data_IF_558017351265
#
_entry.id   IF_558017351265
#
_cell.length_a   1.000
_cell.length_b   1.000
_cell.length_c   1.000
_cell.angle_alpha   90.00
_cell.angle_beta   90.00
_cell.angle_gamma   90.00
#
_symmetry.space_group_name_H-M   'P 1'
#
loop_
_entity.id
_entity.type
_entity.pdbx_description
1 polymer ?
#
# COMPACT_ATOMS: atom_id res chain seq x y z
N UNK A 1 9.01 -9.73 -27.35
CA UNK A 1 8.97 -10.85 -26.42
C UNK A 1 7.96 -10.72 -25.66
N UNK A 2 8.15 -9.59 -24.86
CA UNK A 2 7.09 -9.29 -24.04
C UNK A 2 5.47 -9.21 -24.44
N UNK A 3 5.79 -8.20 -25.80
CA UNK A 3 4.22 -8.25 -25.95
C UNK A 3 3.43 -9.79 -26.07
N UNK A 4 4.15 -10.78 -26.76
CA UNK A 4 3.85 -11.89 -26.80
C UNK A 4 3.47 -12.65 -25.27
N UNK A 5 4.03 -12.66 -24.58
CA UNK A 5 3.53 -13.30 -23.20
C UNK A 5 2.63 -12.24 -22.61
N UNK A 6 2.32 -11.13 -22.78
CA UNK A 6 1.30 -10.37 -22.32
C UNK A 6 -0.19 -10.53 -23.60
N UNK A 7 -0.15 -10.68 -24.41
CA UNK A 7 -1.24 -11.03 -25.05
C UNK A 7 -2.20 -12.63 -24.88
N UNK A 8 -0.44 -14.02 -24.98
CA UNK A 8 -1.46 -15.13 -25.01
C UNK A 8 -0.86 -15.65 -23.76
N UNK A 9 -1.08 -15.09 -22.67
CA UNK A 9 -0.74 -15.61 -21.36
C UNK A 9 -1.67 -14.64 -20.19
N UNK A 10 -0.93 -13.51 -19.90
CA UNK A 10 -1.41 -12.46 -18.94
C UNK A 10 -2.66 -12.08 -19.45
N UNK A 11 -3.32 -11.81 -20.23
CA UNK A 11 -4.38 -11.02 -20.83
C UNK A 11 -5.65 -12.07 -20.43
N UNK A 12 -5.60 -13.71 -20.91
CA UNK A 12 -6.42 -14.03 -20.75
C UNK A 12 -6.38 -14.54 -19.09
N UNK A 13 -5.30 -14.69 -18.99
CA UNK A 13 -4.77 -15.16 -17.50
C UNK A 13 -4.69 -14.11 -16.44
N UNK A 14 -5.11 -12.81 -15.78
CA UNK A 14 -4.55 -11.73 -15.18
C UNK A 14 -3.89 -12.04 -13.76
N UNK A 15 -4.25 -13.67 -13.29
CA UNK A 15 -4.55 -13.89 -12.05
C UNK A 15 -2.86 -14.56 -12.02
N UNK A 16 -2.66 -15.03 -13.10
CA UNK A 16 -0.78 -15.42 -13.09
C UNK A 16 0.31 -14.13 -13.12
N UNK A 17 -0.25 -13.16 -13.36
CA UNK A 17 0.62 -11.90 -13.54
C UNK A 17 0.68 -11.72 -11.69
N UNK A 18 -0.20 -11.77 -10.87
CA UNK A 18 -0.94 -11.73 -9.72
C UNK A 18 0.33 -12.45 -9.28
N UNK A 19 0.24 -14.00 -9.16
CA UNK A 19 1.56 -14.80 -8.33
C UNK A 19 2.77 -14.50 -8.75
N UNK A 20 3.40 -13.75 -9.94
CA UNK A 20 4.14 -13.60 -10.58
C UNK A 20 4.37 -13.00 -9.50
N UNK A 21 3.83 -11.11 -9.49
CA UNK A 21 4.12 -10.40 -8.79
C UNK A 21 4.57 -10.52 -7.17
N UNK A 22 3.81 -12.16 -6.49
CA UNK A 22 3.84 -12.10 -5.41
C UNK A 22 5.04 -12.76 -4.91
N UNK A 23 5.70 -13.56 -6.23
CA UNK A 23 6.91 -14.55 -6.14
C UNK A 23 7.82 -13.63 -6.21
N UNK A 24 8.00 -12.92 -7.01
CA UNK A 24 9.34 -12.10 -7.12
C UNK A 24 9.54 -11.02 -6.26
N UNK A 25 7.73 -10.71 -5.62
CA UNK A 25 8.17 -10.00 -4.53
C UNK A 25 8.73 -10.16 -3.63
N UNK A 26 8.23 -11.33 -3.07
CA UNK A 26 8.96 -12.21 -1.98
C UNK A 26 10.85 -12.34 -2.14
N UNK A 27 10.79 -12.97 -3.47
CA UNK A 27 12.26 -13.47 -3.64
C UNK A 27 12.96 -11.54 -3.69
N UNK A 28 12.73 -10.79 -4.31
CA UNK A 28 13.06 -9.17 -3.89
C UNK A 28 13.10 -8.99 -2.32
N UNK A 29 12.32 -8.75 -1.76
CA UNK A 29 11.90 -8.68 -0.35
C UNK A 29 12.99 -9.42 0.61
N UNK A 30 13.24 -10.78 0.76
CA UNK A 30 14.71 -11.26 0.94
C UNK A 30 16.05 -10.80 0.91
N UNK A 31 15.68 -9.52 -0.05
CA UNK A 31 17.52 -9.26 -0.50
C UNK A 31 17.68 -8.63 0.67
N UNK A 32 18.91 -8.56 1.37
CA UNK A 32 19.13 -7.90 2.20
C UNK A 32 19.88 -7.28 1.84
N UNK A 33 20.35 -5.49 2.33
CA UNK A 33 21.51 -5.36 1.86
C UNK A 33 22.04 -4.36 3.16
N UNK A 34 22.96 -4.94 3.56
CA UNK A 34 23.76 -4.65 5.24
C UNK A 34 22.57 -4.72 6.25
N UNK A 35 22.26 -3.53 6.67
CA UNK A 35 21.08 -4.03 7.67
C UNK A 35 19.96 -3.51 7.48
N UNK A 36 19.65 -3.08 6.23
CA UNK A 36 17.87 -2.98 5.61
C UNK A 36 17.47 -4.16 4.84
N UNK A 37 16.39 -4.26 5.83
CA UNK A 37 15.89 -5.31 4.85
C UNK A 37 14.74 -4.59 3.93
N UNK A 38 14.31 -5.34 2.79
CA UNK A 38 12.95 -4.62 2.30
C UNK A 38 12.09 -5.13 2.68
N UNK A 39 11.78 -5.80 3.03
CA UNK A 39 11.11 -6.75 3.52
C UNK A 39 10.07 -7.09 2.78
N UNK A 40 8.86 -8.81 3.13
CA UNK A 40 8.23 -8.92 1.56
C UNK A 40 7.15 -8.25 1.13
N UNK A 41 6.54 -7.40 1.77
CA UNK A 41 5.67 -6.45 1.77
C UNK A 41 6.05 -5.45 0.32
N UNK A 42 7.41 -4.54 1.05
CA UNK A 42 7.91 -3.35 -0.11
C UNK A 42 8.39 -4.03 -1.25
N UNK A 43 8.96 -5.50 -1.29
CA UNK A 43 9.75 -5.84 -2.35
C UNK A 43 8.56 -6.37 -3.43
N UNK A 44 6.96 -6.84 -2.84
CA UNK A 44 5.87 -6.99 -3.63
C UNK A 44 5.09 -6.15 -4.29
N UNK A 45 5.17 -4.71 -3.51
CA UNK A 45 5.17 -3.64 -4.20
C UNK A 45 5.79 -2.65 -5.34
N UNK A 46 7.30 -3.02 -5.05
CA UNK A 46 7.93 -2.96 -6.59
C UNK A 46 8.29 -3.59 -7.23
N UNK A 47 8.09 -4.77 -7.07
CA UNK A 47 7.73 -5.51 -8.15
C UNK A 47 6.37 -5.51 -8.77
N UNK A 48 5.27 -5.28 -7.84
CA UNK A 48 4.23 -4.80 -8.76
C UNK A 48 4.08 -3.54 -9.49
N UNK A 49 4.43 -2.75 -8.92
CA UNK A 49 4.86 -1.14 -9.97
C UNK A 49 6.08 -1.40 -11.29
N UNK A 50 6.48 -2.24 -11.46
CA UNK A 50 7.68 -2.90 -12.23
C UNK A 50 6.73 -3.73 -13.55
N UNK A 51 6.35 -4.84 -13.12
CA UNK A 51 5.67 -5.59 -13.59
C UNK A 51 4.15 -4.94 -14.07
N UNK A 52 3.39 -4.21 -13.52
CA UNK A 52 2.27 -3.39 -13.81
C UNK A 52 2.71 -2.33 -14.46
N UNK A 53 3.53 -2.06 -14.81
CA UNK A 53 4.19 -1.03 -15.86
C UNK A 53 4.30 -1.41 -17.21
N UNK A 54 5.19 -2.95 -17.37
CA UNK A 54 5.26 -2.99 -18.49
C UNK A 54 4.08 -4.31 -19.10
N UNK A 55 4.04 -4.81 -18.28
CA UNK A 55 2.48 -5.49 -18.93
C UNK A 55 0.95 -4.83 -18.61
N UNK A 56 0.48 -4.03 -18.29
CA UNK A 56 -0.64 -3.25 -18.76
C UNK A 56 -1.80 -3.88 -18.77
N UNK A 57 -1.81 -4.94 -17.87
CA UNK A 57 -2.90 -6.26 -17.51
C UNK A 57 -3.79 -5.65 -17.01
N UNK A 58 -5.38 -5.51 -17.17
CA UNK A 58 -6.59 -5.02 -16.61
C UNK A 58 -6.79 -6.13 -15.81
N UNK A 59 -6.82 -6.13 -14.10
CA UNK A 59 -7.02 -6.93 -13.11
C UNK A 59 -8.40 -6.55 -12.92
N UNK A 60 -9.53 -7.60 -12.72
CA UNK A 60 -10.87 -7.39 -12.20
C UNK A 60 -11.21 -6.74 -10.84
N UNK A 61 -12.24 -5.57 -11.39
CA UNK A 61 -12.04 -4.42 -9.84
C UNK A 61 -12.90 -5.68 -8.72
N UNK A 62 -13.48 -6.93 -9.19
CA UNK A 62 -13.62 -7.57 -7.66
C UNK A 62 -12.67 -8.51 -7.74
N UNK A 63 -11.64 -8.21 -8.32
CA UNK A 63 -10.50 -9.34 -7.17
C UNK A 63 -9.53 -8.24 -6.65
N UNK A 64 -9.81 -7.08 -7.09
CA UNK A 64 -8.87 -6.26 -6.42
C UNK A 64 -9.76 -5.78 -4.43
N UNK A 65 -11.21 -6.16 -5.22
CA UNK A 65 -11.50 -5.48 -4.15
C UNK A 65 -11.72 -6.28 -2.93
N UNK A 66 -11.44 -7.71 -3.50
CA UNK A 66 -11.70 -8.98 -2.67
C UNK A 66 -11.02 -9.04 -1.69
N UNK A 67 -9.19 -9.27 -2.48
CA UNK A 67 -7.94 -8.82 -1.73
C UNK A 67 -8.02 -7.76 -0.72
N UNK A 68 -8.33 -6.58 -0.76
CA UNK A 68 -8.36 -5.50 -0.27
C UNK A 68 -9.40 -5.60 0.86
N UNK A 69 -10.61 -6.02 0.99
CA UNK A 69 -11.34 -6.04 2.30
C UNK A 69 -10.59 -7.61 2.82
N UNK A 70 -10.05 -8.58 2.34
CA UNK A 70 -9.22 -9.39 2.97
C UNK A 70 -8.45 -8.83 3.64
N UNK A 71 -7.86 -7.81 2.84
CA UNK A 71 -6.62 -7.43 3.90
C UNK A 71 -6.87 -6.38 5.06
N UNK A 72 -8.25 -5.43 4.89
CA UNK A 72 -8.98 -4.79 5.95
C UNK A 72 -9.39 -5.57 7.28
N UNK A 73 -10.06 -6.37 7.01
CA UNK A 73 -10.73 -7.88 7.81
C UNK A 73 -9.37 -8.36 8.68
N UNK A 74 -7.89 -9.00 7.73
CA UNK A 74 -7.27 -8.91 8.65
C UNK A 74 -6.28 -8.08 9.42
N UNK A 75 -6.14 -7.16 8.88
CA UNK A 75 -6.01 -5.95 9.96
C UNK A 75 -6.71 -5.08 10.69
N UNK A 76 -8.12 -5.34 10.69
CA UNK A 76 -9.09 -5.18 11.19
C UNK A 76 -9.26 -6.50 13.18
N UNK A 77 -8.75 -7.50 12.56
CA UNK A 77 -9.02 -8.21 13.72
C UNK A 77 -7.62 -8.36 14.50
N UNK A 78 -6.45 -8.29 13.80
CA UNK A 78 -5.20 -7.73 14.35
C UNK A 78 -5.12 -6.43 15.68
N UNK A 79 -5.31 -5.47 15.07
CA UNK A 79 -5.36 -4.18 15.91
C UNK A 79 -6.98 -3.76 16.53
N UNK A 80 -8.04 -4.42 16.03
CA UNK A 80 -8.93 -4.61 17.03
C UNK A 80 -9.00 -4.51 18.58
N UNK A 81 -8.01 -5.78 19.20
CA UNK A 81 -8.50 -5.82 20.56
C UNK A 81 -6.96 -5.13 21.04
N UNK A 82 -5.92 -4.26 20.50
CA UNK A 82 -4.80 -3.35 20.50
C UNK A 82 -5.83 -2.31 20.91
N UNK A 83 -7.06 -1.96 20.20
CA UNK A 83 -7.64 -0.28 19.76
C UNK A 83 -8.48 -0.57 21.51
N UNK A 84 -9.20 -1.79 21.18
CA UNK A 84 -10.00 -1.82 23.09
C UNK A 84 -8.99 -2.06 24.33
N UNK A 85 -7.68 -2.42 24.12
CA UNK A 85 -7.10 -2.25 25.46
C UNK A 85 -6.40 -0.96 25.53
N UNK A 86 -6.41 -0.46 24.53
CA UNK A 86 -5.67 0.95 24.47
C UNK A 86 -6.85 1.99 25.45
N UNK A 87 -8.01 2.29 24.94
CA UNK A 87 -9.27 2.84 24.84
C UNK A 87 -9.57 2.35 26.90
N UNK A 88 -9.20 1.47 27.14
CA UNK A 88 -9.56 0.46 28.62
C UNK A 88 -8.56 1.02 29.47
N UNK A 89 -7.23 1.36 29.16
CA UNK A 89 -6.37 1.61 30.23
C UNK A 89 -5.53 3.32 29.94
N UNK A 90 -5.64 4.02 28.95
CA UNK A 90 -5.36 5.04 28.70
C UNK A 90 -5.98 5.89 27.58
N UNK A 91 -7.51 5.63 27.58
CA UNK A 91 -8.21 5.65 26.30
C UNK A 91 -7.72 7.07 25.70
N UNK A 92 -7.85 8.48 26.56
CA UNK A 92 -7.56 9.97 26.51
C UNK A 92 -6.69 10.43 25.54
N UNK A 93 -5.46 9.97 26.60
CA UNK A 93 -4.37 10.20 25.86
C UNK A 93 -4.06 9.77 24.59
N UNK A 94 -4.67 8.41 24.54
CA UNK A 94 -4.17 8.15 23.14
C UNK A 94 -4.76 8.58 22.32
N UNK A 95 -6.37 9.22 22.36
CA UNK A 95 -7.55 9.66 21.32
C UNK A 95 -6.42 11.28 21.35
N UNK A 96 -6.09 11.90 22.29
CA UNK A 96 -5.32 13.20 22.09
C UNK A 96 -4.39 12.80 20.45
N UNK A 97 -2.99 12.12 21.36
CA UNK A 97 -2.16 11.90 19.80
C UNK A 97 -2.64 11.12 19.04
N UNK A 98 -3.65 10.62 18.56
CA UNK A 98 -3.85 10.40 16.96
C UNK A 98 -4.76 11.98 16.16
N UNK A 99 -5.36 12.45 17.51
CA UNK A 99 -5.95 13.78 17.03
C UNK A 99 -4.69 14.65 16.19
N UNK A 100 -3.34 14.88 17.29
CA UNK A 100 -2.40 15.05 17.26
C UNK A 100 -2.16 15.13 15.51
N UNK A 101 -1.40 14.10 15.55
CA UNK A 101 -1.05 12.69 14.68
C UNK A 101 -1.54 13.02 13.15
N UNK A 102 -2.63 13.06 13.27
CA UNK A 102 -4.05 13.48 12.44
C UNK A 102 -3.38 14.92 11.83
N UNK A 103 -3.95 15.81 12.54
CA UNK A 103 -4.05 17.34 12.41
C UNK A 103 -2.09 17.32 11.72
N UNK A 104 -1.73 17.05 12.46
CA UNK A 104 0.04 17.61 12.06
C UNK A 104 0.33 16.66 10.77
N UNK A 105 -0.20 15.92 10.29
CA UNK A 105 0.52 15.03 9.13
C UNK A 105 -0.38 15.70 7.93
N UNK A 106 -1.69 15.93 8.59
CA UNK A 106 -2.78 16.76 7.34
C UNK A 106 -1.86 18.16 6.97
N UNK A 107 -1.47 19.24 8.01
CA UNK A 107 -1.20 19.86 8.29
C UNK A 107 0.17 20.57 7.34
N UNK A 108 1.17 19.28 7.54
CA UNK A 108 2.16 19.20 6.79
C UNK A 108 2.35 18.44 5.69
N UNK A 109 1.86 18.24 5.49
CA UNK A 109 1.66 17.58 4.08
C UNK A 109 0.98 17.81 3.27
N UNK A 110 -0.17 19.25 3.36
CA UNK A 110 -0.80 20.09 2.79
C UNK A 110 0.18 21.34 2.37
N UNK A 111 0.87 21.95 3.85
CA UNK A 111 1.48 22.89 3.79
C UNK A 111 2.57 22.58 1.92
N UNK A 112 3.77 20.98 2.28
CA UNK A 112 4.16 20.67 1.75
C UNK A 112 3.65 20.69 -0.16
N UNK A 113 2.59 20.02 0.36
CA UNK A 113 1.89 19.90 -1.96
C UNK A 113 1.38 21.48 -1.86
N UNK A 114 1.30 22.29 -1.17
CA UNK A 114 1.34 23.95 -1.62
C UNK A 114 2.20 24.73 -2.19
N UNK A 115 3.35 24.65 -1.02
CA UNK A 115 5.04 24.90 -1.16
C UNK A 115 5.81 24.50 -2.44
N UNK A 116 5.35 23.18 -3.67
CA UNK A 116 5.85 22.42 -4.03
C UNK A 116 5.35 22.15 -5.14
N UNK A 117 4.05 23.12 -5.32
CA UNK A 117 2.80 22.97 -6.36
C UNK A 117 2.20 22.57 -7.03
N UNK A 118 2.12 20.80 -5.94
CA UNK A 118 1.78 19.89 -6.42
C UNK A 118 0.08 20.19 -6.55
N UNK A 119 -0.13 19.72 -8.19
CA UNK A 119 -2.22 19.13 -8.34
C UNK A 119 -2.51 18.20 -7.05
N UNK A 120 -3.63 18.32 -7.32
CA UNK A 120 -4.48 17.66 -6.06
C UNK A 120 -4.36 15.78 -6.22
N UNK A 121 -4.06 15.28 -7.14
CA UNK A 121 -3.31 13.97 -7.54
C UNK A 121 -2.21 13.80 -7.09
N UNK A 122 -1.29 14.75 -7.11
CA UNK A 122 0.08 14.11 -6.15
C UNK A 122 0.31 14.76 -4.68
N UNK A 123 -0.57 15.42 -4.57
CA UNK A 123 -0.89 15.89 -2.95
C UNK A 123 -1.68 14.87 -2.11
N UNK A 124 -2.25 14.28 -2.90
CA UNK A 124 -3.37 13.18 -2.58
C UNK A 124 -1.85 12.05 -2.26
N UNK A 125 -1.19 11.37 -3.12
CA UNK A 125 -0.43 10.78 -3.23
C UNK A 125 0.96 10.87 -2.01
N UNK A 126 1.31 12.17 -2.10
CA UNK A 126 1.73 12.73 -0.80
C UNK A 126 1.54 12.22 0.51
N UNK A 127 0.64 12.69 0.98
CA UNK A 127 -0.33 12.60 1.83
C UNK A 127 -0.66 11.03 1.96
N UNK A 128 -1.46 10.66 1.48
CA UNK A 128 -1.13 8.83 1.33
C UNK A 128 0.18 8.13 1.85
N UNK A 129 0.77 8.29 1.30
CA UNK A 129 2.57 7.55 1.09
C UNK A 129 3.18 8.45 2.70
N UNK A 130 3.03 9.49 3.02
CA UNK A 130 3.45 10.23 4.04
C UNK A 130 2.99 9.28 5.11
N UNK A 131 1.31 9.18 5.36
CA UNK A 131 0.39 8.84 6.60
C UNK A 131 0.41 7.28 6.72
N UNK A 132 1.41 6.41 5.27
CA UNK A 132 0.88 5.20 5.40
C UNK A 132 -0.57 4.75 5.18
N UNK A 133 -1.31 5.94 4.53
CA UNK A 133 -2.79 5.65 4.94
C UNK A 133 -3.35 5.34 3.75
N UNK A 134 -3.76 4.11 2.86
CA UNK A 134 -3.93 3.40 1.67
C UNK A 134 -5.62 4.16 1.37
N UNK A 135 -6.23 4.85 2.47
CA UNK A 135 -7.98 5.34 1.94
C UNK A 135 -7.51 6.63 1.50
N UNK A 136 -6.58 7.50 1.44
CA UNK A 136 -6.94 8.63 1.40
C UNK A 136 -6.46 8.23 -0.45
N UNK A 137 -6.56 7.69 -1.03
CA UNK A 137 -6.11 7.13 -2.26
C UNK A 137 -7.51 6.82 -3.35
#
# INVERSE_FOLDING_TARGET
MIDFLNRNIFQPHPELLVFLVVAFGFLLGKVRYRAIALGAVTGCLVAGLLLGAQFKVQIDDTVKNLFFIMFLFALGYRVGPQFFQGLRKDGLPQVVNAVVVCVTGLLASWLFANLLGYGPGLGAGLMSGALTQSAAI
#
